data_IF_687191419484
#
_entry.id   IF_687191419484
#
_cell.length_a   1.000
_cell.length_b   1.000
_cell.length_c   1.000
_cell.angle_alpha   90.00
_cell.angle_beta   90.00
_cell.angle_gamma   90.00
#
_symmetry.space_group_name_H-M   'P 1'
#
loop_
_entity.id
_entity.type
_entity.pdbx_description
1 polymer ?
#
# COMPACT_ATOMS: atom_id res chain seq x y z
N UNK A 1 12.73 -14.71 -45.40
CA UNK A 1 11.78 -13.71 -44.63
C UNK A 1 11.03 -14.54 -43.40
N UNK A 2 11.60 -15.01 -42.29
CA UNK A 2 10.59 -15.79 -41.20
C UNK A 2 11.03 -16.04 -40.15
N UNK A 3 12.18 -15.94 -39.62
CA UNK A 3 12.88 -15.35 -38.64
C UNK A 3 13.06 -13.94 -37.35
N UNK A 4 12.34 -13.33 -38.46
CA UNK A 4 12.29 -11.92 -37.36
C UNK A 4 10.79 -12.03 -36.36
N UNK A 5 9.71 -12.72 -36.72
CA UNK A 5 8.22 -12.96 -35.75
C UNK A 5 8.45 -13.68 -34.49
N UNK A 6 9.57 -14.65 -34.36
CA UNK A 6 9.82 -15.57 -33.13
C UNK A 6 10.46 -15.01 -32.24
N UNK A 7 11.34 -14.04 -32.69
CA UNK A 7 12.33 -13.63 -31.43
C UNK A 7 11.65 -12.14 -30.81
N UNK A 8 10.61 -11.32 -31.58
CA UNK A 8 9.82 -10.04 -31.12
C UNK A 8 8.89 -11.11 -29.98
N UNK A 9 7.59 -12.03 -30.19
CA UNK A 9 7.20 -12.74 -29.74
C UNK A 9 7.72 -13.08 -28.27
N UNK A 10 8.55 -13.86 -28.20
CA UNK A 10 9.45 -14.30 -27.17
C UNK A 10 9.66 -13.27 -25.88
N UNK A 11 10.43 -11.71 -26.82
CA UNK A 11 10.71 -10.75 -25.85
C UNK A 11 9.41 -10.02 -25.31
N UNK A 12 8.31 -10.22 -26.13
CA UNK A 12 7.34 -9.60 -25.53
C UNK A 12 6.53 -10.59 -24.39
N UNK A 13 6.62 -11.76 -24.65
CA UNK A 13 6.21 -12.55 -23.29
C UNK A 13 7.18 -12.62 -22.04
N UNK A 14 8.00 -13.13 -22.53
CA UNK A 14 8.88 -12.38 -21.24
C UNK A 14 8.48 -11.21 -20.50
N UNK A 15 8.55 -9.86 -21.16
CA UNK A 15 8.33 -8.98 -20.20
C UNK A 15 7.07 -9.03 -19.54
N UNK A 16 6.20 -9.61 -20.18
CA UNK A 16 4.47 -9.86 -19.32
C UNK A 16 4.35 -11.65 -18.44
N UNK A 17 5.53 -11.77 -18.24
CA UNK A 17 5.87 -12.39 -16.99
C UNK A 17 5.53 -12.11 -15.67
N UNK A 18 5.12 -12.25 -14.52
CA UNK A 18 5.33 -11.59 -13.09
C UNK A 18 6.42 -11.81 -12.89
N UNK A 19 7.22 -10.79 -12.27
CA UNK A 19 8.59 -11.43 -11.55
C UNK A 19 8.36 -12.12 -10.75
N UNK A 20 9.74 -12.94 -10.07
CA UNK A 20 9.39 -13.52 -8.62
C UNK A 20 9.23 -12.66 -7.65
N UNK A 21 8.54 -13.12 -7.07
CA UNK A 21 8.03 -12.49 -5.30
C UNK A 21 9.19 -13.22 -4.40
N UNK A 22 9.54 -12.48 -3.35
CA UNK A 22 10.77 -13.08 -3.08
C UNK A 22 9.95 -12.79 -1.13
N UNK A 23 10.21 -13.93 -0.60
CA UNK A 23 8.98 -13.41 1.14
C UNK A 23 10.31 -13.61 2.21
N UNK A 24 10.13 -12.63 3.28
CA UNK A 24 10.70 -12.52 4.50
C UNK A 24 10.22 -12.76 5.59
N UNK A 25 10.64 -12.23 6.92
CA UNK A 25 9.49 -12.33 8.43
C UNK A 25 10.10 -10.67 8.51
N UNK A 26 8.41 -10.19 8.68
CA UNK A 26 9.09 -9.13 9.68
C UNK A 26 8.85 -9.57 11.04
N UNK A 27 8.16 -10.41 12.01
CA UNK A 27 8.81 -10.79 12.94
C UNK A 27 8.71 -12.59 13.22
N UNK A 28 8.51 -13.17 14.30
CA UNK A 28 8.30 -14.60 14.25
C UNK A 28 7.33 -15.67 13.53
N UNK A 29 5.69 -14.68 13.67
CA UNK A 29 4.97 -14.97 12.70
C UNK A 29 3.72 -14.51 11.99
N UNK A 30 4.89 -13.13 11.49
CA UNK A 30 4.23 -12.50 10.56
C UNK A 30 5.63 -12.42 9.53
N UNK A 31 5.23 -12.78 8.03
CA UNK A 31 5.81 -13.11 6.85
C UNK A 31 5.63 -11.78 6.15
N UNK A 32 6.44 -11.22 4.91
CA UNK A 32 6.51 -10.37 3.98
C UNK A 32 6.58 -10.76 2.47
N UNK A 33 5.67 -10.87 1.68
CA UNK A 33 5.81 -11.13 0.20
C UNK A 33 6.18 -9.81 -0.50
N UNK A 34 7.41 -9.45 -1.02
CA UNK A 34 8.38 -8.62 -1.64
C UNK A 34 8.09 -8.57 -3.03
N UNK A 35 7.90 -7.83 -3.71
CA UNK A 35 8.36 -7.87 -5.57
C UNK A 35 7.84 -6.46 -5.78
N UNK A 36 7.51 -6.49 -7.41
CA UNK A 36 6.44 -5.24 -7.94
C UNK A 36 5.05 -5.11 -7.34
N UNK A 37 4.33 -3.74 -7.47
CA UNK A 37 3.07 -3.52 -6.11
C UNK A 37 3.57 -3.39 -4.91
N UNK A 38 2.15 -3.62 -3.97
CA UNK A 38 2.72 -3.29 -2.90
C UNK A 38 2.79 -4.38 -2.10
N UNK A 39 3.67 -3.68 -0.64
CA UNK A 39 3.85 -5.81 -0.44
C UNK A 39 3.06 -6.46 0.65
N UNK A 40 2.66 -7.59 0.47
CA UNK A 40 1.90 -8.45 1.11
C UNK A 40 2.26 -9.38 2.45
N UNK A 41 1.29 -8.89 3.54
CA UNK A 41 1.64 -9.42 4.45
C UNK A 41 0.76 -10.71 4.84
N UNK A 42 1.25 -11.87 5.89
CA UNK A 42 0.31 -12.69 6.20
C UNK A 42 0.77 -13.27 7.56
N UNK A 43 0.03 -13.91 8.63
CA UNK A 43 0.22 -14.28 9.38
C UNK A 43 -0.55 -15.31 9.63
N UNK A 44 0.23 -17.01 9.57
CA UNK A 44 -0.83 -18.17 9.86
C UNK A 44 -1.35 -18.20 11.27
N UNK A 45 -2.56 -18.84 11.57
CA UNK A 45 -2.85 -19.08 12.71
C UNK A 45 -3.28 -20.55 12.89
N UNK A 46 -4.26 -20.99 13.98
CA UNK A 46 -4.60 -22.43 13.94
C UNK A 46 -5.68 -22.50 13.48
N UNK A 47 -6.27 -21.75 12.92
CA UNK A 47 -7.82 -21.81 12.56
C UNK A 47 -7.46 -20.97 10.92
N UNK A 48 -6.45 -20.57 10.15
CA UNK A 48 -6.36 -20.52 9.31
C UNK A 48 -5.09 -18.48 8.80
N UNK A 49 -4.95 -18.35 7.79
CA UNK A 49 -4.51 -17.53 7.49
C UNK A 49 -5.03 -16.54 7.41
N UNK A 50 -4.44 -14.80 7.96
CA UNK A 50 -4.68 -13.62 7.95
C UNK A 50 -3.79 -12.83 6.80
N UNK A 51 -4.35 -12.54 5.66
CA UNK A 51 -3.44 -11.69 4.97
C UNK A 51 -3.51 -9.95 4.61
N UNK A 52 -2.69 -9.40 4.46
CA UNK A 52 -3.11 -8.04 4.39
C UNK A 52 -2.55 -7.50 2.91
N UNK A 53 -3.30 -6.93 2.12
CA UNK A 53 -3.16 -6.97 0.75
C UNK A 53 -3.00 -7.92 -0.42
N UNK A 54 -3.20 -8.07 -1.78
CA UNK A 54 -2.24 -8.90 -2.44
C UNK A 54 -1.96 -8.82 -3.62
N UNK A 55 -1.24 -7.54 -3.72
CA UNK A 55 -0.67 -7.01 -5.33
C UNK A 55 -1.62 -7.27 -6.43
N UNK A 56 -0.72 -7.19 -7.34
CA UNK A 56 -1.52 -7.29 -8.91
C UNK A 56 -2.32 -8.85 -9.12
N UNK A 57 -3.39 -9.03 -9.68
CA UNK A 57 -4.18 -9.92 -10.14
C UNK A 57 -3.29 -11.07 -10.60
N UNK A 58 -1.96 -11.14 -11.17
CA UNK A 58 -1.22 -11.79 -12.19
C UNK A 58 -0.60 -12.38 -10.97
N UNK A 59 -0.40 -11.86 -9.94
CA UNK A 59 1.05 -12.05 -8.48
C UNK A 59 0.05 -13.02 -7.70
N UNK A 60 -1.41 -13.22 -7.47
CA UNK A 60 -2.14 -14.19 -6.91
C UNK A 60 -1.60 -15.88 -7.01
N UNK A 61 -1.27 -16.55 -8.04
CA UNK A 61 -1.35 -17.62 -7.84
C UNK A 61 0.39 -17.56 -7.02
N UNK A 62 1.31 -16.90 -7.36
CA UNK A 62 2.46 -16.44 -6.67
C UNK A 62 2.73 -16.65 -4.63
N UNK A 63 1.53 -15.89 -4.75
CA UNK A 63 1.09 -15.13 -3.09
C UNK A 63 0.58 -16.22 -2.71
N UNK A 64 -0.40 -17.17 -3.06
CA UNK A 64 -1.11 -18.49 -2.58
C UNK A 64 0.15 -19.64 -2.16
N UNK A 65 0.79 -19.62 -3.65
CA UNK A 65 2.16 -20.49 -3.45
C UNK A 65 3.57 -20.77 -2.45
N UNK A 66 3.58 -19.20 -1.94
CA UNK A 66 4.33 -18.62 -0.97
C UNK A 66 3.92 -18.56 0.36
N UNK A 67 2.40 -18.71 0.33
CA UNK A 67 1.54 -18.55 1.90
C UNK A 67 1.64 -20.36 2.02
N UNK A 68 1.54 -21.32 0.97
CA UNK A 68 1.51 -22.48 0.85
C UNK A 68 2.54 -23.35 1.61
N UNK A 69 4.05 -22.78 1.17
CA UNK A 69 5.21 -23.18 1.94
C UNK A 69 5.25 -22.96 3.47
N UNK A 70 4.60 -21.77 3.95
CA UNK A 70 4.51 -21.95 5.50
C UNK A 70 3.38 -22.73 6.24
N UNK A 71 2.06 -22.60 5.49
CA UNK A 71 1.21 -23.30 6.34
C UNK A 71 -0.02 -24.15 4.97
N UNK A 72 -0.32 -25.20 5.17
CA UNK A 72 -1.71 -25.66 4.36
C UNK A 72 -3.21 -25.12 4.57
N UNK A 73 -2.91 -23.97 5.85
CA UNK A 73 -4.21 -23.86 6.56
C UNK A 73 -5.00 -22.58 5.76
N UNK A 74 -6.26 -22.73 4.83
CA UNK A 74 -6.63 -21.52 4.16
C UNK A 74 -7.03 -20.38 4.47
N UNK A 75 -6.49 -19.40 3.61
CA UNK A 75 -6.88 -18.26 3.79
C UNK A 75 -8.37 -17.69 4.28
N UNK A 76 -8.53 -16.90 5.74
CA UNK A 76 -9.61 -16.67 6.47
C UNK A 76 -10.57 -15.52 5.75
N UNK A 77 -9.09 -14.36 5.84
CA UNK A 77 -8.95 -13.14 5.86
C UNK A 77 -8.39 -12.33 4.96
N UNK A 78 -8.71 -11.28 4.21
CA UNK A 78 -7.37 -10.57 3.70
C UNK A 78 -8.07 -9.31 4.01
N UNK A 79 -7.15 -8.40 4.87
CA UNK A 79 -7.71 -7.03 4.92
C UNK A 79 -6.36 -5.76 3.90
N UNK A 80 -7.55 -4.98 3.42
CA UNK A 80 -7.11 -4.18 2.30
C UNK A 80 -6.18 -2.83 2.60
N UNK A 81 -5.36 -2.12 2.73
CA UNK A 81 -4.97 -1.29 3.32
C UNK A 81 -5.75 0.27 2.33
N UNK A 82 -5.83 -0.14 1.22
CA UNK A 82 -6.40 1.11 0.51
C UNK A 82 -6.96 0.20 -1.08
N UNK A 83 -7.53 0.96 -1.83
CA UNK A 83 -8.26 0.63 -2.84
C UNK A 83 -6.76 0.59 -4.21
N UNK A 84 -6.13 0.71 -4.27
CA UNK A 84 -4.89 0.59 -5.35
C UNK A 84 -5.07 -0.67 -5.96
N UNK A 85 -4.46 -0.94 -7.59
CA UNK A 85 -4.89 -2.14 -7.92
C UNK A 85 -3.23 -3.30 -7.84
N UNK A 86 -2.59 -2.25 -7.02
CA UNK A 86 -1.38 -2.69 -6.74
C UNK A 86 -1.17 -3.45 -5.25
N UNK A 87 -2.25 -2.94 -4.53
CA UNK A 87 -3.14 -4.13 -3.14
C UNK A 87 -3.97 -4.70 -3.30
N UNK A 88 -4.82 -4.26 -4.13
CA UNK A 88 -6.30 -5.32 -4.14
C UNK A 88 -6.63 -6.36 -5.42
N UNK A 89 -5.43 -6.32 -6.29
CA UNK A 89 -6.10 -6.63 -8.24
C UNK A 89 -5.76 -8.68 -7.43
N UNK A 90 -5.18 -8.82 -6.62
CA UNK A 90 -5.49 -10.59 -6.07
C UNK A 90 -6.70 -10.88 -5.76
N UNK A 91 -8.16 -9.69 -5.22
CA UNK A 91 -8.81 -9.71 -4.42
C UNK A 91 -9.96 -11.19 -5.63
N UNK A 92 -10.08 -10.84 -6.00
CA UNK A 92 -10.85 -12.35 -7.10
C UNK A 92 -10.37 -13.42 -6.48
N UNK A 93 -9.24 -13.70 -7.04
CA UNK A 93 -8.10 -14.95 -6.37
C UNK A 93 -8.80 -15.46 -4.93
N UNK A 94 -8.70 -14.45 -3.92
CA UNK A 94 -8.82 -14.84 -2.61
C UNK A 94 -10.01 -15.04 -2.25
N UNK A 95 -11.54 -14.04 -3.22
CA UNK A 95 -12.83 -14.03 -2.32
C UNK A 95 -13.23 -16.13 -3.56
N UNK A 96 -12.18 -15.99 -4.61
CA UNK A 96 -12.72 -17.29 -5.18
C UNK A 96 -11.90 -18.48 -4.27
N UNK A 97 -10.84 -18.83 -3.23
CA UNK A 97 -10.65 -19.24 -2.09
C UNK A 97 -11.12 -19.46 -1.04
N UNK A 98 -12.59 -18.80 -0.74
CA UNK A 98 -13.31 -18.33 -0.23
C UNK A 98 -12.89 -17.65 0.99
N UNK A 99 -12.04 -16.70 1.11
CA UNK A 99 -11.63 -15.93 2.23
C UNK A 99 -12.66 -14.20 2.60
N UNK A 100 -12.75 -13.81 3.25
CA UNK A 100 -13.82 -12.72 3.56
C UNK A 100 -12.76 -11.64 3.43
N UNK A 101 -13.17 -10.40 2.19
CA UNK A 101 -12.44 -9.34 2.12
C UNK A 101 -12.97 -8.09 2.80
N UNK A 102 -12.19 -7.32 4.07
CA UNK A 102 -12.14 -6.33 4.69
C UNK A 102 -11.51 -5.09 4.14
N UNK A 103 -12.21 -4.07 4.33
CA UNK A 103 -11.33 -2.22 3.53
C UNK A 103 -12.01 -1.61 3.96
N UNK A 104 -11.68 -0.36 4.24
CA UNK A 104 -12.37 1.16 4.51
C UNK A 104 -13.49 1.42 3.51
N UNK A 105 -14.39 2.15 4.25
CA UNK A 105 -15.64 1.93 3.47
C UNK A 105 -14.86 3.13 2.33
N UNK A 106 -14.23 4.43 2.40
CA UNK A 106 -14.05 5.14 1.36
C UNK A 106 -13.48 4.48 0.35
N UNK A 107 -12.54 3.29 0.39
CA UNK A 107 -11.64 2.69 -0.33
C UNK A 107 -12.40 1.49 -1.42
N UNK A 108 -13.29 1.11 -0.95
CA UNK A 108 -14.56 0.21 -1.24
C UNK A 108 -15.14 1.55 -2.16
N UNK A 109 -15.64 2.50 -1.73
CA UNK A 109 -16.08 3.48 -2.84
C UNK A 109 -15.82 3.71 -3.58
N UNK A 110 -14.21 3.99 -3.54
CA UNK A 110 -13.46 4.06 -4.73
C UNK A 110 -12.70 3.29 -5.62
N UNK A 111 -13.21 1.94 -5.55
CA UNK A 111 -13.47 0.84 -6.22
C UNK A 111 -14.36 0.41 -6.73
N UNK A 112 -15.93 0.75 -6.18
CA UNK A 112 -16.81 1.05 -7.20
C UNK A 112 -16.91 2.00 -8.20
N UNK A 113 -16.45 2.86 -7.64
CA UNK A 113 -16.25 4.02 -9.00
C UNK A 113 -15.28 3.91 -9.90
N UNK A 114 -14.11 3.41 -9.65
CA UNK A 114 -13.23 2.69 -10.35
C UNK A 114 -13.46 1.77 -11.73
N UNK A 115 -14.90 0.80 -11.03
CA UNK A 115 -15.14 -0.34 -11.59
C UNK A 115 -14.15 -1.46 -11.43
N UNK A 116 -13.52 -1.13 -10.08
CA UNK A 116 -12.06 -2.48 -10.09
C UNK A 116 -12.97 -3.57 -9.98
N UNK A 117 -12.20 -4.62 -10.15
CA UNK A 117 -12.52 -5.86 -9.83
C UNK A 117 -12.78 -6.72 -8.59
N UNK A 118 -13.00 -7.61 -7.76
CA UNK A 118 -12.79 -8.44 -6.67
C UNK A 118 -13.14 -7.38 -5.35
N UNK A 119 -14.70 -6.52 -5.27
CA UNK A 119 -15.14 -5.91 -4.41
C UNK A 119 -14.79 -6.43 -2.95
N UNK A 120 -14.58 -5.78 -1.96
CA UNK A 120 -14.15 -6.66 -0.76
C UNK A 120 -15.94 -6.59 0.03
N UNK A 121 -16.30 -8.16 0.59
CA UNK A 121 -17.42 -7.86 1.52
C UNK A 121 -17.73 -7.45 2.60
N UNK A 122 -16.95 -7.22 3.48
CA UNK A 122 -16.71 -5.91 4.92
C UNK A 122 -16.38 -5.10 4.22
N UNK A 123 -16.86 -4.06 5.45
CA UNK A 123 -16.41 -2.01 5.21
C UNK A 123 -16.22 -2.29 6.77
N UNK A 124 -15.44 -1.49 6.94
CA UNK A 124 -15.42 -0.98 8.53
C UNK A 124 -15.35 1.09 8.30
N UNK A 125 -15.57 1.99 9.05
CA UNK A 125 -15.36 3.18 8.97
C UNK A 125 -14.22 3.78 9.32
N UNK A 126 -14.19 3.50 11.06
CA UNK A 126 -13.01 4.17 11.83
C UNK A 126 -11.76 2.63 12.36
N UNK A 127 -12.30 1.21 12.10
CA UNK A 127 -11.89 0.02 12.90
C UNK A 127 -12.02 -0.61 12.31
N UNK A 128 -12.10 -1.85 12.22
CA UNK A 128 -12.32 -3.29 12.26
C UNK A 128 -10.97 -4.32 13.25
N UNK A 129 -11.42 -5.06 14.21
CA UNK A 129 -10.65 -6.32 14.80
C UNK A 129 -11.08 -7.52 14.21
N UNK A 130 -10.20 -8.67 13.74
CA UNK A 130 -10.42 -10.05 13.56
C UNK A 130 -9.36 -10.67 14.71
N UNK A 131 -9.93 -11.28 15.23
CA UNK A 131 -10.10 -12.34 16.26
C UNK A 131 -9.98 -13.94 15.07
N UNK A 132 -8.71 -14.50 14.95
CA UNK A 132 -8.73 -16.19 14.54
C UNK A 132 -7.24 -16.57 14.86
N UNK A 133 -7.89 -17.83 15.72
CA UNK A 133 -6.95 -19.01 16.32
C UNK A 133 -6.15 -18.22 17.13
N UNK A 134 -6.64 -17.59 17.63
CA UNK A 134 -5.90 -16.72 19.32
C UNK A 134 -5.10 -15.65 19.13
N UNK A 135 -5.15 -14.78 17.79
CA UNK A 135 -4.08 -14.10 17.24
C UNK A 135 -5.47 -12.88 16.94
N UNK A 136 -5.14 -11.39 17.09
CA UNK A 136 -6.17 -10.29 17.17
C UNK A 136 -5.66 -9.25 16.24
N UNK A 137 -5.81 -9.23 14.78
CA UNK A 137 -5.34 -7.95 13.87
C UNK A 137 -6.23 -6.86 14.14
N UNK A 138 -5.68 -6.06 14.08
CA UNK A 138 -6.74 -4.46 13.79
C UNK A 138 -6.51 -3.83 12.10
N UNK A 139 -7.48 -3.29 12.51
CA UNK A 139 -7.33 -2.27 10.80
C UNK A 139 -7.84 -1.37 11.34
N UNK A 140 -7.15 0.14 11.03
CA UNK A 140 -7.28 1.44 11.63
C UNK A 140 -7.31 2.86 10.46
N UNK A 141 -8.41 3.22 10.44
CA UNK A 141 -8.30 4.34 9.60
C UNK A 141 -8.02 5.56 9.94
N UNK A 142 -7.10 6.22 10.41
CA UNK A 142 -6.74 7.28 11.06
C UNK A 142 -6.62 8.79 10.38
N UNK A 143 -7.12 9.21 9.18
CA UNK A 143 -7.04 9.31 8.52
C UNK A 143 -6.49 9.57 7.48
N UNK A 144 -6.75 10.85 6.22
CA UNK A 144 -6.16 11.17 5.06
C UNK A 144 -4.79 11.14 4.54
N UNK A 145 -3.96 10.37 3.76
CA UNK A 145 -2.95 10.79 3.64
C UNK A 145 -2.45 10.63 1.97
N UNK A 146 -2.28 8.99 1.50
CA UNK A 146 -2.17 8.50 0.31
C UNK A 146 -3.32 8.91 -0.49
N UNK A 147 -4.62 8.51 0.10
CA UNK A 147 -6.31 8.55 -0.20
C UNK A 147 -6.82 9.04 0.59
N UNK A 148 -8.15 8.80 0.70
CA UNK A 148 -9.39 8.74 1.74
C UNK A 148 -9.79 7.18 2.69
N UNK A 149 -9.19 6.74 1.62
CA UNK A 149 -9.10 5.21 2.19
C UNK A 149 -8.24 4.30 2.94
N UNK A 150 -7.04 4.90 3.20
CA UNK A 150 -6.30 4.56 3.92
C UNK A 150 -6.48 3.65 5.34
N UNK A 151 -5.79 2.52 5.23
CA UNK A 151 -5.83 2.28 7.03
C UNK A 151 -4.58 1.23 7.32
N UNK A 152 -4.02 1.12 8.39
CA UNK A 152 -3.27 0.90 9.13
C UNK A 152 -3.30 -0.56 9.60
N UNK A 153 -2.68 -1.45 9.43
CA UNK A 153 -3.10 -3.23 9.50
C UNK A 153 -1.98 -3.27 10.80
N UNK A 154 -2.61 -3.59 11.84
CA UNK A 154 -1.18 -4.24 13.30
C UNK A 154 -1.83 -4.89 13.62
N UNK A 155 -0.65 -5.98 13.92
CA UNK A 155 -0.20 -6.83 14.97
C UNK A 155 -0.09 -7.13 16.33
N UNK A 156 -0.84 -6.87 17.38
CA UNK A 156 -0.20 -6.41 18.53
C UNK A 156 0.43 -7.65 19.51
N UNK A 157 0.27 -8.64 18.86
CA UNK A 157 1.37 -10.09 19.81
C UNK A 157 2.98 -9.89 18.88
N UNK A 158 2.55 -9.41 17.88
CA UNK A 158 3.93 -9.22 17.15
C UNK A 158 4.20 -8.00 17.12
N UNK A 159 4.39 -6.98 17.45
CA UNK A 159 4.67 -5.40 17.72
C UNK A 159 5.14 -5.25 15.67
N UNK A 160 3.94 -5.77 15.06
CA UNK A 160 4.19 -5.27 13.43
C UNK A 160 2.98 -4.52 13.03
N UNK A 161 3.29 -3.34 12.34
CA UNK A 161 2.73 -2.72 11.68
C UNK A 161 3.08 -2.61 10.38
N UNK A 162 1.66 -2.71 9.26
CA UNK A 162 1.50 -2.64 8.29
C UNK A 162 0.97 -1.13 7.89
N UNK A 163 1.45 -0.62 7.01
CA UNK A 163 1.00 1.08 6.73
C UNK A 163 0.78 1.46 5.79
N UNK A 164 0.45 0.69 4.39
CA UNK A 164 0.24 0.57 3.17
C UNK A 164 1.25 1.76 2.86
N UNK A 165 0.11 2.36 1.71
CA UNK A 165 1.35 3.50 1.44
C UNK A 165 0.85 4.72 1.88
N UNK A 166 0.47 4.56 3.46
CA UNK A 166 0.77 5.89 3.96
C UNK A 166 2.47 6.05 4.45
N UNK A 167 3.54 5.12 4.62
CA UNK A 167 4.91 4.79 4.32
C UNK A 167 5.24 4.18 3.07
N UNK A 168 6.46 4.48 2.29
CA UNK A 168 6.64 3.92 1.33
C UNK A 168 8.48 4.42 1.82
N UNK A 169 9.22 3.16 1.76
CA UNK A 169 10.68 2.89 2.17
C UNK A 169 11.46 3.55 0.70
N UNK A 170 11.08 3.39 -0.51
CA UNK A 170 11.71 3.80 -1.30
C UNK A 170 10.55 4.80 -2.49
N UNK A 171 11.63 5.83 -3.01
CA UNK A 171 11.34 6.70 -4.05
C UNK A 171 10.31 7.84 -3.35
N UNK A 172 9.21 8.59 -3.84
CA UNK A 172 8.81 9.66 -3.65
C UNK A 172 7.36 9.36 -3.74
N UNK A 173 6.26 9.91 -2.35
CA UNK A 173 5.30 9.33 -2.00
C UNK A 173 4.17 10.39 -2.98
N UNK A 174 2.93 9.17 -3.45
CA UNK A 174 1.90 9.46 -4.49
C UNK A 174 0.74 9.72 -3.23
N UNK A 175 0.26 10.92 -3.74
CA UNK A 175 -0.83 11.75 -3.14
C UNK A 175 -2.47 11.58 -4.19
N UNK A 176 -2.76 11.11 -3.92
CA UNK A 176 -3.94 10.50 -4.72
C UNK A 176 -5.14 11.15 -4.65
N UNK A 177 -5.18 12.49 -4.95
CA UNK A 177 -5.99 13.85 -4.80
C UNK A 177 -7.15 13.75 -5.36
N UNK A 178 -7.47 12.86 -6.25
CA UNK A 178 -8.41 12.10 -7.00
C UNK A 178 -9.67 11.46 -5.96
N UNK A 179 -9.15 10.16 -5.72
CA UNK A 179 -9.57 9.59 -4.97
C UNK A 179 -9.19 10.19 -3.18
N UNK A 180 -9.26 11.50 -3.45
CA UNK A 180 -9.42 12.20 -1.63
C UNK A 180 -8.16 11.54 -1.12
N UNK A 181 -7.00 11.39 -1.61
CA UNK A 181 -5.81 11.62 -0.97
C UNK A 181 -5.64 13.64 -0.38
N UNK A 182 -4.63 13.56 0.67
CA UNK A 182 -4.44 14.85 1.44
C UNK A 182 -3.43 14.73 1.86
N UNK A 183 -2.28 15.72 1.19
CA UNK A 183 -0.53 16.19 1.39
C UNK A 183 -0.57 17.20 2.42
N UNK A 184 -1.96 17.75 3.11
CA UNK A 184 -2.35 18.27 4.20
C UNK A 184 -2.25 18.04 5.37
N UNK A 185 -3.31 16.60 5.53
CA UNK A 185 -3.22 15.77 6.88
C UNK A 185 -2.31 15.16 6.49
N UNK A 186 -1.47 14.48 5.74
CA UNK A 186 -0.53 13.38 6.21
C UNK A 186 -0.21 13.14 7.20
N UNK A 187 0.54 14.35 7.21
CA UNK A 187 2.05 14.35 8.41
C UNK A 187 1.07 13.89 9.62
N UNK A 188 -0.53 14.66 10.13
CA UNK A 188 -1.45 14.55 11.20
C UNK A 188 -1.41 13.20 11.24
N UNK A 189 -1.85 12.43 10.14
CA UNK A 189 -2.74 11.09 10.18
C UNK A 189 -1.07 10.12 10.40
N UNK A 190 0.47 10.28 10.01
CA UNK A 190 1.26 9.66 10.59
C UNK A 190 1.56 9.68 11.66
N UNK A 191 1.27 10.71 12.05
CA UNK A 191 1.66 11.07 13.73
C UNK A 191 0.76 10.21 14.53
N UNK A 192 -0.83 10.32 14.41
CA UNK A 192 -1.27 9.12 14.87
C UNK A 192 -1.36 7.38 15.15
N UNK A 193 -0.25 7.19 13.65
CA UNK A 193 -0.02 6.05 13.78
C UNK A 193 1.12 5.46 14.59
N UNK A 194 2.29 6.59 15.33
CA UNK A 194 3.20 6.53 16.73
C UNK A 194 2.33 6.21 17.78
N UNK A 195 0.99 6.09 17.84
CA UNK A 195 0.73 5.72 19.20
C UNK A 195 0.55 4.31 19.45
N UNK A 196 0.70 3.43 18.29
CA UNK A 196 0.53 2.11 18.47
C UNK A 196 2.21 1.92 19.01
N UNK A 197 2.27 0.80 20.03
CA UNK A 197 3.69 -0.30 20.50
C UNK A 197 4.16 -1.08 19.31
N UNK A 198 4.61 -1.13 18.56
CA UNK A 198 5.54 -1.68 17.27
C UNK A 198 6.72 -0.84 17.19
N UNK A 199 7.29 -2.46 16.61
CA UNK A 199 9.01 -2.30 16.59
C UNK A 199 9.48 -2.57 14.86
N UNK A 200 8.45 -3.16 14.32
CA UNK A 200 8.81 -3.50 12.87
C UNK A 200 7.76 -2.79 12.00
N UNK A 201 7.60 -2.00 11.03
CA UNK A 201 6.89 -1.55 9.85
C UNK A 201 7.15 -1.97 8.67
N UNK A 202 5.89 -2.49 8.18
CA UNK A 202 5.94 -3.14 6.79
C UNK A 202 5.46 -1.88 5.81
N UNK A 203 6.05 -0.98 5.05
CA UNK A 203 5.48 0.32 4.13
C UNK A 203 4.86 -0.70 3.25
N UNK A 204 3.62 0.34 2.61
CA UNK A 204 3.16 -0.11 1.28
C UNK A 204 4.24 -0.64 0.22
N UNK A 205 5.51 -0.12 0.69
CA UNK A 205 6.57 0.14 -1.13
C UNK A 205 7.84 -0.48 -0.36
N UNK A 206 8.75 -1.15 -1.13
CA UNK A 206 10.32 -1.45 -0.52
C UNK A 206 10.44 -2.16 0.37
N UNK A 207 11.50 -1.93 1.46
CA UNK A 207 12.30 -2.83 2.67
C UNK A 207 11.36 -2.50 3.72
N UNK A 208 11.13 -3.79 4.29
CA UNK A 208 10.93 -3.68 5.84
C UNK A 208 11.68 -2.83 6.49
N UNK A 209 11.13 -1.63 7.65
CA UNK A 209 11.86 -1.13 8.13
C UNK A 209 11.59 -0.91 9.92
N UNK A 210 11.67 0.10 10.35
CA UNK A 210 11.77 0.41 12.05
C UNK A 210 11.11 1.27 11.70
N UNK A 211 10.47 1.31 13.74
CA UNK A 211 9.91 2.62 13.95
C UNK A 211 10.59 4.29 13.76
N UNK A 212 11.66 3.59 14.02
CA UNK A 212 12.68 5.01 13.66
C UNK A 212 12.32 5.35 12.62
N UNK A 213 12.44 4.62 11.21
CA UNK A 213 12.38 5.23 10.26
C UNK A 213 11.40 5.13 9.62
N UNK A 214 9.94 4.99 10.06
CA UNK A 214 8.34 5.71 10.29
C UNK A 214 8.62 7.31 10.93
N UNK A 215 9.17 7.24 12.18
CA UNK A 215 9.51 8.77 12.53
C UNK A 215 9.98 9.73 11.82
N UNK A 216 11.34 9.25 11.21
CA UNK A 216 11.97 10.30 10.10
C UNK A 216 10.82 10.30 9.11
N UNK A 217 9.84 9.39 8.87
CA UNK A 217 9.07 9.76 7.20
C UNK A 217 8.26 10.56 7.66
N UNK A 218 7.48 10.51 9.06
CA UNK A 218 6.65 11.72 9.81
C UNK A 218 7.49 13.32 9.11
N UNK A 219 8.40 13.12 9.54
CA UNK A 219 8.89 14.72 9.29
C UNK A 219 9.41 14.59 8.17
N UNK A 220 9.78 13.61 7.12
CA UNK A 220 9.72 14.28 5.78
C UNK A 220 8.70 14.70 5.17
N UNK A 221 7.49 13.84 5.62
CA UNK A 221 6.24 14.34 4.97
C UNK A 221 5.81 15.79 5.41
N UNK A 222 6.02 15.93 6.48
CA UNK A 222 5.71 17.54 6.63
C UNK A 222 6.95 18.01 5.68
N UNK A 223 7.80 17.97 5.70
CA UNK A 223 9.00 18.64 4.95
C UNK A 223 8.49 19.03 3.26
N UNK A 224 8.10 18.00 2.78
CA UNK A 224 7.34 17.27 1.52
C UNK A 224 6.20 18.60 1.33
N UNK A 225 5.30 18.47 2.19
CA UNK A 225 4.02 19.42 2.15
C UNK A 225 4.37 20.66 2.15
N UNK A 226 5.55 21.67 3.03
CA UNK A 226 5.64 22.67 3.48
C UNK A 226 6.59 22.84 2.04
N UNK A 227 7.15 22.71 1.09
CA UNK A 227 7.72 22.70 -0.14
C UNK A 227 6.75 22.44 -1.51
N UNK A 228 6.12 21.79 -0.93
CA UNK A 228 5.02 21.66 -2.35
C UNK A 228 3.82 22.71 -2.15
N UNK A 229 3.81 23.19 -0.76
CA UNK A 229 2.80 24.82 -0.55
C UNK A 229 4.02 25.78 -1.26
N UNK A 230 4.97 25.74 -1.02
CA UNK A 230 6.09 26.74 -1.78
C UNK A 230 5.58 26.66 -3.10
N UNK A 231 6.33 25.56 -3.52
CA UNK A 231 5.91 25.29 -5.17
C UNK A 231 4.86 25.91 -5.67
N UNK A 232 3.34 25.73 -5.20
CA UNK A 232 2.59 26.11 -5.83
C UNK A 232 2.05 27.16 -5.83
N UNK A 233 2.97 28.12 -5.20
CA UNK A 233 2.58 29.77 -5.45
C UNK A 233 2.86 29.93 -6.67
N UNK A 234 2.27 30.71 -7.28
CA UNK A 234 2.11 30.94 -8.98
C UNK A 234 1.21 29.98 -9.46
N UNK A 235 1.07 28.72 -9.33
CA UNK A 235 -0.04 27.93 -9.57
C UNK A 235 0.78 26.77 -9.82
N UNK A 236 0.26 25.85 -9.78
CA UNK A 236 0.52 24.02 -9.82
C UNK A 236 0.74 24.01 -11.22
N UNK A 237 1.00 24.32 -12.42
CA UNK A 237 1.51 23.99 -13.67
C UNK A 237 3.12 24.03 -13.23
N UNK A 238 3.57 25.21 -13.24
CA UNK A 238 5.39 25.06 -12.86
C UNK A 238 5.45 24.56 -11.48
N UNK A 239 4.84 23.97 -10.39
CA UNK A 239 5.13 23.55 -9.38
C UNK A 239 5.89 22.48 -9.16
N UNK A 240 6.14 21.41 -10.10
CA UNK A 240 7.13 20.28 -10.12
C UNK A 240 8.30 21.16 -10.34
N UNK A 241 8.39 21.97 -11.59
CA UNK A 241 10.06 22.43 -11.67
C UNK A 241 10.29 23.56 -10.55
N UNK A 242 9.52 24.08 -9.89
CA UNK A 242 10.19 24.99 -8.80
C UNK A 242 10.14 24.00 -6.97
N UNK A 243 9.81 22.26 -7.17
CA UNK A 243 10.19 21.35 -5.77
C UNK A 243 11.50 20.73 -6.15
N UNK A 244 12.23 21.12 -5.17
CA UNK A 244 13.62 20.44 -4.87
C UNK A 244 13.29 19.50 -3.54
N UNK A 245 13.93 18.35 -3.64
CA UNK A 245 13.48 16.87 -2.68
C UNK A 245 14.51 16.10 -2.98
N UNK A 246 15.47 16.93 -3.19
CA UNK A 246 17.32 16.24 -3.61
C UNK A 246 17.60 15.91 -2.19
N UNK A 247 17.85 16.79 -1.71
CA UNK A 247 18.31 16.50 -0.12
C UNK A 247 17.50 14.98 0.97
N UNK A 248 16.28 15.33 0.58
CA UNK A 248 16.01 14.21 0.93
C UNK A 248 15.75 12.74 0.20
N UNK A 249 16.76 12.90 -0.55
CA UNK A 249 17.36 11.74 -1.93
C UNK A 249 15.81 11.23 -3.01
N UNK A 250 14.99 12.34 -2.91
CA UNK A 250 14.02 12.24 -3.82
C UNK A 250 14.08 12.94 -5.52
N UNK A 251 13.43 12.14 -6.08
CA UNK A 251 13.72 12.51 -7.25
C UNK A 251 12.42 12.83 -8.20
N UNK A 252 11.89 14.08 -8.52
CA UNK A 252 10.63 13.90 -8.54
C UNK A 252 10.48 14.43 -10.34
N UNK A 253 10.57 13.56 -11.11
CA UNK A 253 10.09 13.65 -12.50
C UNK A 253 8.29 14.37 -13.24
N UNK A 254 8.76 15.01 -14.57
CA UNK A 254 7.60 15.42 -14.84
C UNK A 254 6.65 13.81 -15.52
N UNK A 255 5.48 13.55 -15.33
CA UNK A 255 5.00 12.49 -15.40
C UNK A 255 4.85 11.14 -14.29
N UNK A 256 5.56 11.84 -13.26
CA UNK A 256 5.82 10.25 -12.26
C UNK A 256 4.58 10.52 -11.46
N UNK A 257 4.12 9.49 -10.83
CA UNK A 257 3.07 9.37 -9.69
C UNK A 257 2.84 10.99 -8.34
N UNK A 258 3.80 11.37 -8.38
CA UNK A 258 4.33 12.57 -7.46
C UNK A 258 3.53 13.49 -8.19
N UNK A 259 4.22 13.72 -9.38
CA UNK A 259 3.99 14.60 -10.50
C UNK A 259 2.22 15.14 -10.93
N UNK A 260 1.99 13.53 -11.07
CA UNK A 260 0.08 13.95 -10.75
C UNK A 260 -0.79 14.14 -9.78
N UNK A 261 -0.47 14.30 -8.49
CA UNK A 261 -0.74 14.81 -7.53
C UNK A 261 -0.85 16.25 -7.38
N UNK A 262 0.29 16.85 -8.03
CA UNK A 262 0.33 18.14 -8.02
C UNK A 262 -0.04 18.97 -8.07
N UNK A 263 -1.35 18.98 -9.00
CA UNK A 263 -2.48 20.12 -9.23
C UNK A 263 -3.46 19.69 -7.90
N UNK A 264 -3.80 18.54 -7.56
CA UNK A 264 -4.71 18.23 -6.67
C UNK A 264 -3.98 19.10 -5.36
N UNK A 265 -3.09 18.51 -4.93
CA UNK A 265 -2.28 19.04 -3.66
C UNK A 265 -2.35 20.61 -3.40
N UNK A 266 -1.30 21.45 -4.76
CA UNK A 266 -1.79 22.54 -4.94
C UNK A 266 -3.17 23.41 -4.81
N UNK A 267 -4.20 23.05 -5.28
CA UNK A 267 -5.32 22.96 -4.75
C UNK A 267 -5.74 22.61 -3.46
N UNK A 268 -5.64 21.66 -2.96
CA UNK A 268 -5.55 21.43 -1.35
C UNK A 268 -5.08 22.95 -0.57
N UNK A 269 -3.69 22.76 -0.28
CA UNK A 269 -2.85 23.73 -0.10
C UNK A 269 -3.18 25.20 -0.45
N UNK A 270 -3.82 25.72 -1.03
CA UNK A 270 -4.94 27.43 -1.38
C UNK A 270 -5.75 27.37 -0.50
N UNK A 271 -6.42 26.53 0.02
CA UNK A 271 -7.45 26.41 1.24
C UNK A 271 -6.95 26.45 2.20
#
# INVERSE_FOLDING_TARGET
MAAIGAVGLWLAWAQNQPQPLTMEKASENVYVIIGDGGNVAFMPTSEGVIVVDDKFAADAPQILARIKTVTDRPIRYVLNTHQHGDHTGGNEAMLAAKAEIIIQKNARANMVTGKMPGLPNITFTDESQVFLGGQEVLARHLGRGHTNGDAVIYFPSEKVLHTGDLFVSSGAPFCDTANGGSIKEWPATLQKVLAYDFDTVIPGHGAIATRADLVKWVTTMATIRDRVQKACVGGAADAISRLDLSDLEMRVAAGSLFARGMPGMCKELAQ
#
